data_IF_836534198566
#
_entry.id   IF_836534198566
#
_cell.length_a   1.000
_cell.length_b   1.000
_cell.length_c   1.000
_cell.angle_alpha   90.00
_cell.angle_beta   90.00
_cell.angle_gamma   90.00
#
_symmetry.space_group_name_H-M   'P 1'
#
loop_
_entity.id
_entity.type
_entity.pdbx_description
1 polymer ?
#
# COMPACT_ATOMS: atom_id res chain seq x y z
N UNK A 1 0.67 18.66 -22.16
CA UNK A 1 0.72 17.62 -21.03
C UNK A 1 -0.60 18.68 -20.59
N UNK A 2 -1.78 18.53 -19.43
CA UNK A 2 -1.93 19.07 -18.71
C UNK A 2 -1.36 19.11 -17.05
N UNK A 3 -1.41 20.37 -16.77
CA UNK A 3 -0.61 20.38 -15.44
C UNK A 3 -1.85 21.05 -14.40
N UNK A 4 -1.91 20.07 -13.46
CA UNK A 4 -2.71 19.91 -11.96
C UNK A 4 -1.96 20.57 -10.87
N UNK A 5 -2.51 21.19 -10.29
CA UNK A 5 -2.55 21.68 -8.71
C UNK A 5 -3.02 20.89 -7.92
N UNK A 6 -1.86 21.09 -6.48
CA UNK A 6 -2.19 19.92 -5.61
C UNK A 6 -3.91 19.54 -4.95
N UNK A 7 -4.28 20.67 -5.17
CA UNK A 7 -5.77 21.02 -4.85
C UNK A 7 -6.72 20.19 -5.58
N UNK A 8 -6.46 19.67 -6.53
CA UNK A 8 -7.11 19.31 -7.98
C UNK A 8 -6.55 17.68 -8.46
N UNK A 9 -5.59 17.17 -7.63
CA UNK A 9 -4.94 16.35 -7.84
C UNK A 9 -5.39 15.47 -6.42
N UNK A 10 -5.67 16.46 -5.04
CA UNK A 10 -6.27 16.06 -4.24
C UNK A 10 -7.84 14.87 -4.32
N UNK A 11 -8.58 15.98 -4.92
CA UNK A 11 -10.01 16.23 -5.30
C UNK A 11 -10.24 14.56 -7.16
N UNK A 12 -9.21 14.43 -7.64
CA UNK A 12 -9.05 13.86 -8.46
C UNK A 12 -8.95 12.29 -7.57
N UNK A 13 -8.54 12.18 -6.99
CA UNK A 13 -7.60 11.26 -5.87
C UNK A 13 -8.71 10.54 -4.64
N UNK A 14 -9.18 11.20 -4.90
CA UNK A 14 -9.85 11.00 -3.08
C UNK A 14 -8.99 11.09 -1.98
N UNK A 15 -7.58 11.50 -2.04
CA UNK A 15 -6.84 11.53 -1.27
C UNK A 15 -6.40 13.14 -1.04
N UNK A 16 -6.82 13.04 0.93
CA UNK A 16 -6.54 14.18 1.42
C UNK A 16 -5.02 15.18 1.20
N UNK A 17 -5.18 16.17 1.00
CA UNK A 17 -3.76 17.18 0.81
C UNK A 17 -2.77 17.16 1.92
N UNK A 18 -3.16 16.20 3.35
CA UNK A 18 -2.02 15.89 4.43
C UNK A 18 -1.54 14.63 3.80
N UNK A 19 -2.08 13.80 2.91
CA UNK A 19 -1.53 12.11 2.74
C UNK A 19 -0.93 12.39 1.66
N UNK A 20 -0.87 14.02 0.65
CA UNK A 20 -0.09 13.94 -0.48
C UNK A 20 1.20 14.48 -0.41
N UNK A 21 0.88 15.47 1.27
CA UNK A 21 2.07 16.05 1.43
C UNK A 21 3.20 14.84 1.98
N UNK A 22 2.41 13.71 2.71
CA UNK A 22 2.73 12.63 3.24
C UNK A 22 3.65 11.92 2.34
N UNK A 23 3.16 11.74 1.47
CA UNK A 23 3.93 10.70 0.42
C UNK A 23 4.69 11.32 -0.21
N UNK A 24 4.93 12.93 -0.34
CA UNK A 24 6.02 13.48 -1.07
C UNK A 24 7.27 13.39 0.15
N UNK A 25 6.73 13.61 1.53
CA UNK A 25 7.65 13.65 2.26
C UNK A 25 8.65 12.46 2.38
N UNK A 26 7.53 10.86 2.24
CA UNK A 26 8.05 9.89 2.01
C UNK A 26 8.77 9.48 0.75
N UNK A 27 8.82 10.31 -0.28
CA UNK A 27 9.25 9.59 -1.69
C UNK A 27 8.52 9.15 -2.26
N UNK A 28 7.40 9.34 -2.21
CA UNK A 28 6.51 8.10 -3.27
C UNK A 28 5.71 8.89 -4.17
N UNK A 29 5.99 10.24 -4.28
CA UNK A 29 5.70 11.26 -5.36
C UNK A 29 6.54 12.12 -5.68
N UNK A 30 6.73 12.50 -6.43
CA UNK A 30 8.13 13.19 -7.03
C UNK A 30 7.32 14.57 -7.45
N UNK A 31 7.35 15.50 -7.06
CA UNK A 31 6.40 16.85 -7.50
C UNK A 31 7.39 17.56 -8.05
N UNK A 32 6.80 18.47 -9.46
CA UNK A 32 7.35 18.87 -9.96
C UNK A 32 7.03 20.72 -10.03
N UNK A 33 7.84 21.25 -9.58
CA UNK A 33 8.27 22.81 -9.28
C UNK A 33 7.90 23.75 -10.18
N UNK A 34 7.05 24.44 -10.50
CA UNK A 34 7.47 25.58 -11.19
C UNK A 34 8.53 26.45 -10.46
N UNK A 35 8.81 27.79 -11.61
CA UNK A 35 10.32 28.77 -11.38
C UNK A 35 9.80 29.64 -10.28
N UNK A 36 7.97 29.49 -9.82
CA UNK A 36 7.84 30.49 -8.91
C UNK A 36 7.55 29.75 -7.52
N UNK A 37 7.77 28.39 -7.61
CA UNK A 37 8.20 27.23 -5.94
C UNK A 37 6.27 26.66 -6.06
N UNK A 38 5.57 27.08 -7.24
CA UNK A 38 4.23 26.25 -6.65
C UNK A 38 4.09 25.04 -7.23
N UNK A 39 3.85 23.39 -7.00
CA UNK A 39 4.04 22.55 -6.99
C UNK A 39 2.82 22.16 -8.23
N UNK A 40 3.39 21.12 -9.39
CA UNK A 40 2.63 21.29 -10.49
C UNK A 40 2.64 19.45 -10.38
N UNK A 41 1.36 18.79 -11.05
CA UNK A 41 1.05 17.61 -11.03
C UNK A 41 0.70 17.20 -12.72
N UNK A 42 0.77 15.83 -12.53
CA UNK A 42 0.21 15.65 -14.07
C UNK A 42 -0.94 14.03 -13.78
N UNK A 43 -1.41 13.49 -15.09
CA UNK A 43 -1.81 12.57 -14.98
C UNK A 43 -1.19 11.39 -14.79
N UNK A 44 0.52 11.30 -15.09
CA UNK A 44 1.50 10.46 -14.36
C UNK A 44 1.27 9.78 -12.92
N UNK A 45 1.23 11.16 -12.23
CA UNK A 45 1.15 10.97 -10.98
C UNK A 45 -0.71 10.78 -10.09
N UNK A 46 -1.69 10.61 -10.86
CA UNK A 46 -2.60 10.35 -10.55
C UNK A 46 -2.61 9.08 -10.63
N UNK A 47 -2.17 8.66 -11.29
CA UNK A 47 -1.63 6.51 -11.19
C UNK A 47 -0.80 6.45 -10.26
N UNK A 48 0.11 7.21 -10.18
CA UNK A 48 1.01 6.89 -9.25
C UNK A 48 0.48 7.07 -7.81
N UNK A 49 -0.39 7.70 -8.05
CA UNK A 49 -0.84 7.74 -6.31
C UNK A 49 -2.06 6.50 -6.25
N UNK A 50 -2.98 5.91 -7.30
CA UNK A 50 -3.53 4.91 -7.45
C UNK A 50 -3.01 3.57 -6.77
N UNK A 51 -1.57 3.79 -7.48
CA UNK A 51 -0.85 2.65 -7.28
C UNK A 51 -0.09 2.09 -5.86
N UNK A 52 0.05 3.64 -5.23
CA UNK A 52 0.00 3.77 -3.56
C UNK A 52 -1.61 3.26 -2.96
N UNK A 53 -2.19 3.60 -3.62
CA UNK A 53 -3.23 3.61 -2.53
C UNK A 53 -3.68 1.74 -3.06
N UNK A 54 -3.79 1.13 -4.16
CA UNK A 54 -3.29 -0.24 -4.01
C UNK A 54 -2.54 -0.76 -3.02
N UNK A 55 -1.07 -0.56 -3.25
CA UNK A 55 -0.26 -1.24 -2.21
C UNK A 55 -0.55 -0.85 -0.66
N UNK A 56 -1.25 0.18 -0.33
CA UNK A 56 -1.51 0.09 0.75
C UNK A 56 -2.89 -0.54 1.53
N UNK A 57 -3.38 -0.75 0.72
CA UNK A 57 -4.73 -1.96 1.00
C UNK A 57 -4.13 -3.20 0.88
N UNK A 58 -2.98 -3.59 0.28
CA UNK A 58 -2.58 -5.00 0.39
C UNK A 58 -1.69 -5.15 1.58
N UNK A 59 -1.51 -3.97 2.19
CA UNK A 59 -0.71 -3.86 4.01
C UNK A 59 0.60 -3.96 3.58
N UNK A 60 1.15 -2.97 2.64
CA UNK A 60 2.53 -2.96 2.62
C UNK A 60 2.70 -1.35 3.38
N UNK A 61 4.00 -1.40 3.89
CA UNK A 61 3.63 0.33 4.34
C UNK A 61 4.95 0.96 3.52
N UNK A 62 4.89 2.22 3.57
CA UNK A 62 5.19 3.89 3.17
C UNK A 62 6.56 3.36 2.39
N UNK A 63 7.61 2.92 3.47
CA UNK A 63 8.75 2.35 2.89
C UNK A 63 9.13 1.30 2.18
N UNK A 64 8.38 -0.24 2.02
CA UNK A 64 7.79 -1.07 1.49
C UNK A 64 7.72 -0.04 0.31
N UNK A 65 6.70 0.55 -0.15
CA UNK A 65 5.95 0.75 -1.21
C UNK A 65 6.88 1.58 -2.00
N UNK A 66 7.76 2.45 -1.24
CA UNK A 66 9.08 3.70 -1.66
C UNK A 66 10.40 2.97 -2.37
N UNK A 67 10.45 1.29 -1.95
CA UNK A 67 11.12 0.47 -2.51
C UNK A 67 10.97 -0.10 -3.80
N UNK A 68 9.57 -0.12 -4.14
CA UNK A 68 9.12 -0.72 -5.24
C UNK A 68 9.05 0.63 -6.48
N UNK A 69 9.18 1.82 -6.35
CA UNK A 69 8.32 3.12 -6.84
C UNK A 69 9.73 3.78 -7.73
N UNK A 70 10.66 3.78 -6.40
CA UNK A 70 11.37 4.79 -6.58
C UNK A 70 13.31 4.16 -8.00
N UNK A 71 12.58 3.07 -8.70
CA UNK A 71 13.46 2.62 -9.64
C UNK A 71 13.50 3.80 -10.65
N UNK A 72 12.17 4.43 -11.23
CA UNK A 72 12.19 5.47 -12.39
C UNK A 72 13.49 6.76 -12.23
N UNK A 73 13.56 6.84 -10.96
CA UNK A 73 14.22 8.19 -10.45
C UNK A 73 15.75 7.79 -10.51
N UNK A 74 16.23 6.41 -9.96
CA UNK A 74 17.34 6.07 -9.45
C UNK A 74 18.37 6.04 -10.98
N UNK A 75 19.83 6.37 -10.92
CA UNK A 75 20.93 6.31 -11.84
C UNK A 75 21.03 4.82 -12.45
N UNK A 76 20.88 3.98 -10.98
CA UNK A 76 21.40 2.60 -11.46
C UNK A 76 20.08 1.87 -11.15
N UNK A 77 18.99 1.89 -12.30
CA UNK A 77 18.00 1.18 -12.70
C UNK A 77 17.69 -0.24 -12.60
N UNK A 78 18.57 -1.06 -13.26
CA UNK A 78 18.48 -2.18 -12.67
C UNK A 78 18.78 -3.01 -11.29
N UNK A 79 19.89 -2.36 -10.72
CA UNK A 79 20.41 -2.66 -9.43
C UNK A 79 18.66 -2.25 -8.47
N UNK A 80 18.21 -1.03 -8.74
CA UNK A 80 17.16 -1.02 -7.97
C UNK A 80 15.95 -1.75 -8.24
N UNK A 81 15.62 -2.65 -9.62
CA UNK A 81 15.05 -2.87 -9.91
C UNK A 81 14.96 -4.58 -9.15
N UNK A 82 16.22 -5.45 -9.47
CA UNK A 82 16.81 -6.16 -8.31
C UNK A 82 16.60 -6.31 -7.04
N UNK A 83 16.56 -5.25 -6.33
CA UNK A 83 16.35 -5.19 -4.75
C UNK A 83 15.00 -4.50 -4.86
N UNK A 84 13.90 -3.97 -5.70
CA UNK A 84 12.49 -4.17 -5.38
C UNK A 84 12.13 -5.81 -5.68
N UNK A 85 12.54 -6.29 -6.49
CA UNK A 85 12.17 -7.95 -6.62
C UNK A 85 12.63 -8.76 -5.33
N UNK A 86 13.74 -8.66 -4.76
CA UNK A 86 14.32 -8.94 -3.93
C UNK A 86 13.17 -9.18 -2.32
N UNK A 87 12.93 -7.67 -2.10
CA UNK A 87 12.31 -6.94 -1.13
C UNK A 87 10.76 -7.50 -1.24
N UNK A 88 10.28 -7.57 -2.32
CA UNK A 88 8.60 -8.16 -2.92
C UNK A 88 8.97 -9.32 -2.65
N UNK A 89 9.60 -10.06 -3.31
CA UNK A 89 9.66 -12.04 -2.78
C UNK A 89 9.69 -11.87 -0.91
N UNK A 90 10.63 -11.21 -0.04
CA UNK A 90 10.63 -11.21 1.05
C UNK A 90 8.94 -10.99 1.75
N UNK A 91 8.13 -10.15 1.06
CA UNK A 91 7.32 -9.69 1.46
C UNK A 91 6.33 -10.53 1.28
N UNK A 92 6.74 -11.62 0.14
CA UNK A 92 5.51 -12.47 -0.39
C UNK A 92 5.75 -13.66 0.87
N UNK A 93 6.73 -13.83 1.31
CA UNK A 93 7.08 -14.34 2.09
C UNK A 93 6.44 -14.35 3.82
N UNK A 94 6.65 -13.17 4.14
CA UNK A 94 5.87 -13.08 5.33
C UNK A 94 4.11 -12.97 5.15
N UNK A 95 4.01 -12.76 4.33
CA UNK A 95 1.98 -12.67 3.95
C UNK A 95 1.54 -14.02 3.67
N UNK A 96 2.66 -14.90 3.16
CA UNK A 96 2.19 -16.23 3.23
C UNK A 96 2.11 -16.93 4.46
N UNK A 97 3.18 -16.64 5.71
CA UNK A 97 3.37 -16.95 6.73
C UNK A 97 2.22 -16.69 7.63
N UNK A 98 1.50 -15.12 7.51
CA UNK A 98 0.23 -14.63 7.86
C UNK A 98 -0.95 -15.38 7.79
N UNK A 99 -0.99 -16.22 6.29
CA UNK A 99 -2.05 -16.39 5.58
C UNK A 99 -2.09 -17.98 6.17
N UNK A 100 -0.70 -18.44 6.66
CA UNK A 100 -0.84 -20.27 7.75
C UNK A 100 -1.37 -19.76 8.54
N UNK A 101 -0.73 -18.71 9.95
CA UNK A 101 -1.08 -18.56 11.11
C UNK A 101 -2.55 -18.52 10.92
N UNK A 102 -3.15 -17.54 10.67
CA UNK A 102 -5.16 -16.94 10.15
C UNK A 102 -5.71 -18.32 9.70
N UNK A 103 -4.85 -19.33 8.85
CA UNK A 103 -5.47 -19.96 8.59
C UNK A 103 -5.58 -21.32 10.17
N UNK A 104 -4.78 -21.47 10.64
CA UNK A 104 -4.86 -22.52 12.01
C UNK A 104 -5.48 -21.53 13.20
N UNK A 105 -5.59 -20.37 12.94
CA UNK A 105 -6.48 -19.70 14.07
C UNK A 105 -7.77 -19.74 13.61
N UNK A 106 -8.36 -19.72 12.49
CA UNK A 106 -10.01 -20.24 11.91
C UNK A 106 -10.23 -21.58 12.47
N UNK A 107 -9.53 -22.31 12.37
CA UNK A 107 -9.48 -23.91 12.20
C UNK A 107 -10.06 -23.91 13.35
N UNK A 108 -8.89 -23.52 14.45
CA UNK A 108 -8.98 -23.56 16.32
C UNK A 108 -10.62 -23.29 16.26
N UNK A 109 -10.70 -21.68 15.73
CA UNK A 109 -11.98 -21.19 16.64
C UNK A 109 -13.12 -21.29 15.84
N UNK A 110 -13.13 -22.06 14.75
CA UNK A 110 -14.47 -22.82 14.57
C UNK A 110 -14.44 -24.33 14.91
N UNK A 111 -13.96 -25.02 15.95
CA UNK A 111 -13.73 -25.78 16.58
C UNK A 111 -14.49 -25.19 18.15
N UNK A 112 -13.91 -24.51 18.95
CA UNK A 112 -14.39 -23.41 19.78
C UNK A 112 -15.93 -23.47 19.67
N UNK A 113 -16.45 -22.94 18.27
CA UNK A 113 -17.80 -22.59 18.20
C UNK A 113 -18.66 -23.50 18.07
N UNK A 114 -17.89 -24.53 17.30
CA UNK A 114 -18.97 -26.35 17.39
C UNK A 114 -19.49 -26.44 18.46
N UNK A 115 -17.94 -26.60 19.47
CA UNK A 115 -18.43 -27.13 21.01
C UNK A 115 -19.68 -26.54 22.00
N UNK A 116 -19.04 -24.80 21.63
CA UNK A 116 -20.16 -24.23 22.41
C UNK A 116 -22.10 -24.44 21.76
N UNK A 117 -21.58 -24.58 20.62
CA UNK A 117 -23.16 -24.78 19.83
C UNK A 117 -23.74 -26.51 20.49
N UNK A 118 -22.83 -27.08 21.00
CA UNK A 118 -23.04 -28.62 21.23
C UNK A 118 -23.56 -28.42 22.41
N UNK A 119 -23.01 -27.53 23.79
CA UNK A 119 -23.32 -27.11 24.93
C UNK A 119 -24.81 -26.68 24.96
N UNK A 120 -24.94 -25.88 24.26
CA UNK A 120 -26.53 -25.34 23.53
C UNK A 120 -27.82 -26.45 24.05
N UNK A 121 -27.20 -27.23 22.66
CA UNK A 121 -28.14 -28.24 22.61
C UNK A 121 -28.11 -29.18 23.91
N UNK A 122 -26.96 -29.56 24.52
CA UNK A 122 -26.97 -30.40 25.91
C UNK A 122 -27.91 -29.66 27.13
N UNK A 123 -27.59 -27.98 26.77
CA UNK A 123 -28.43 -27.73 28.63
C UNK A 123 -30.12 -27.47 27.56
N UNK A 124 -30.62 -27.65 26.93
CA UNK A 124 -32.20 -27.70 26.47
C UNK A 124 -32.95 -28.88 26.59
N UNK A 125 -32.17 -30.38 27.31
CA UNK A 125 -33.10 -31.44 27.50
C UNK A 125 -33.25 -31.27 28.83
#
# INVERSE_FOLDING_TARGET
>A
MITIHISELARKTGVSLRSLRYYEEKQLLKPNRLDNGYRQYSEIDIEQIRMIQLYLSMGLKTNEIADLFHCSWDENKEACIQNGIKKGELKLTEIREQIEILRKAESQLKDVVKNLKKQIKQGEQ
#
